data_IF_598465683172
#
_entry.id   IF_598465683172
#
_cell.length_a   1.000
_cell.length_b   1.000
_cell.length_c   1.000
_cell.angle_alpha   90.00
_cell.angle_beta   90.00
_cell.angle_gamma   90.00
#
_symmetry.space_group_name_H-M   'P 1'
#
loop_
_entity.id
_entity.type
_entity.pdbx_description
1 polymer ?
#
# COMPACT_ATOMS: atom_id res chain seq x y z
N UNK A 1 2.86 15.04 -1.56
CA UNK A 1 3.59 14.89 -2.85
C UNK A 1 3.69 15.89 -3.58
N UNK A 2 4.56 16.46 -4.33
CA UNK A 2 4.65 17.78 -5.12
C UNK A 2 3.73 17.46 -6.53
N UNK A 3 3.90 16.10 -7.34
CA UNK A 3 3.56 15.98 -8.37
C UNK A 3 1.71 15.62 -8.55
N UNK A 4 0.95 16.79 -8.77
CA UNK A 4 0.01 16.51 -8.31
C UNK A 4 -0.34 18.32 -9.12
N UNK A 5 -1.81 18.34 -9.82
CA UNK A 5 -2.37 19.73 -10.13
C UNK A 5 -2.87 20.64 -8.98
N UNK A 6 -3.42 20.22 -7.81
CA UNK A 6 -3.49 20.60 -6.95
C UNK A 6 -2.95 20.53 -5.52
N UNK A 7 -2.31 21.14 -5.22
CA UNK A 7 -1.62 21.26 -3.97
C UNK A 7 -2.71 21.12 -2.84
N UNK A 8 -1.79 20.43 -1.75
CA UNK A 8 -2.70 20.58 -0.17
C UNK A 8 -1.83 20.98 0.91
N UNK A 9 -1.34 22.25 1.15
CA UNK A 9 -0.29 22.36 2.06
C UNK A 9 -1.17 21.90 3.69
N UNK A 10 0.02 20.56 4.03
CA UNK A 10 -0.54 20.26 5.66
C UNK A 10 -0.92 18.76 5.51
N UNK A 11 -1.16 18.67 4.04
CA UNK A 11 -1.33 17.17 3.97
C UNK A 11 -0.42 16.01 4.56
N UNK A 12 -0.63 14.57 4.29
CA UNK A 12 -1.00 13.63 4.71
C UNK A 12 0.44 12.99 4.83
N UNK A 13 1.35 12.93 5.83
CA UNK A 13 2.56 12.21 5.88
C UNK A 13 2.53 11.00 4.91
N UNK A 14 3.77 10.08 4.73
CA UNK A 14 3.59 8.77 4.34
C UNK A 14 3.60 7.93 5.09
N UNK A 15 3.72 7.77 6.84
CA UNK A 15 3.04 7.34 7.81
C UNK A 15 1.88 7.39 8.45
N UNK A 16 1.34 8.43 7.78
CA UNK A 16 -0.49 8.57 7.96
C UNK A 16 -0.48 7.78 7.09
N UNK A 17 -0.54 7.64 6.13
CA UNK A 17 -1.01 7.17 4.73
C UNK A 17 -1.01 5.37 4.91
N UNK A 18 0.47 5.03 5.18
CA UNK A 18 0.50 3.73 6.05
C UNK A 18 -0.29 2.93 6.35
N UNK A 19 -0.15 3.75 7.68
CA UNK A 19 -1.08 3.63 9.18
C UNK A 19 -2.66 3.58 8.70
N UNK A 20 -2.73 4.02 7.98
CA UNK A 20 -4.73 4.05 7.35
C UNK A 20 -4.90 3.34 6.47
N UNK A 21 -3.93 2.68 5.66
CA UNK A 21 -3.90 1.52 4.64
C UNK A 21 -3.46 0.36 5.27
N UNK A 22 -3.05 -0.25 6.19
CA UNK A 22 -2.61 -0.79 7.03
C UNK A 22 -3.80 -1.06 7.52
N UNK A 23 -4.62 -0.01 8.40
CA UNK A 23 -5.78 -0.72 9.06
C UNK A 23 -6.84 -0.50 8.09
N UNK A 24 -7.16 -0.20 7.11
CA UNK A 24 -8.29 -0.84 6.42
C UNK A 24 -8.27 -2.13 5.70
N UNK A 25 -6.75 -2.59 5.62
CA UNK A 25 -6.64 -4.19 5.32
C UNK A 25 -6.82 -4.88 6.20
N UNK A 26 -6.72 -4.71 7.42
CA UNK A 26 -6.96 -5.25 8.67
C UNK A 26 -8.47 -5.64 9.08
N UNK A 27 -9.62 -4.68 8.31
CA UNK A 27 -10.98 -4.23 8.76
C UNK A 27 -11.69 -4.85 7.40
N UNK A 28 -11.16 -4.37 6.10
CA UNK A 28 -12.28 -5.10 5.47
C UNK A 28 -11.04 -5.79 4.31
N UNK A 29 -12.51 -6.21 3.64
CA UNK A 29 -12.23 -6.81 2.51
C UNK A 29 -11.47 -5.80 1.13
N UNK A 30 -10.40 -5.71 1.12
CA UNK A 30 -10.30 -4.17 -0.10
C UNK A 30 -10.74 -5.24 -1.62
N UNK A 31 -11.55 -4.93 -2.54
CA UNK A 31 -12.29 -5.93 -3.77
C UNK A 31 -10.87 -5.07 -4.57
N UNK A 32 -10.84 -3.41 -4.85
CA UNK A 32 -9.75 -2.55 -5.68
C UNK A 32 -9.68 -1.81 -5.16
N UNK A 33 -8.63 -0.69 -5.72
CA UNK A 33 -7.75 0.10 -5.63
C UNK A 33 -7.55 1.13 -6.61
N UNK A 34 -7.60 2.59 -6.79
CA UNK A 34 -7.09 3.87 -8.06
C UNK A 34 -5.94 4.26 -7.31
N UNK A 35 -5.19 4.16 -7.82
CA UNK A 35 -3.95 6.05 -7.46
C UNK A 35 -4.78 6.80 -8.79
N UNK A 36 -4.97 8.02 -8.03
CA UNK A 36 -4.98 9.04 -9.59
C UNK A 36 -4.43 10.45 -9.23
N UNK A 37 -4.43 11.35 -10.15
CA UNK A 37 -3.92 12.88 -9.91
C UNK A 37 -2.29 12.89 -9.61
N UNK A 38 -1.81 12.14 -9.92
CA UNK A 38 -0.64 12.07 -10.48
C UNK A 38 -0.46 12.74 -12.04
N UNK A 39 0.58 13.74 -11.97
CA UNK A 39 0.89 14.84 -12.97
C UNK A 39 2.33 14.38 -12.91
N UNK A 40 2.50 13.30 -14.47
CA UNK A 40 4.01 13.30 -14.87
C UNK A 40 4.81 14.57 -14.98
N UNK A 41 4.49 15.97 -15.83
CA UNK A 41 5.16 16.73 -16.18
C UNK A 41 5.07 17.78 -14.77
N UNK A 42 4.65 17.26 -13.80
CA UNK A 42 5.11 18.46 -12.57
C UNK A 42 6.00 17.38 -11.77
N UNK A 43 6.68 16.19 -11.71
CA UNK A 43 7.43 15.32 -10.87
C UNK A 43 8.78 15.78 -11.36
N UNK A 44 9.33 17.05 -10.54
CA UNK A 44 10.72 17.33 -10.48
C UNK A 44 11.39 15.85 -9.64
N UNK A 45 12.34 15.38 -10.22
CA UNK A 45 13.17 14.03 -9.85
C UNK A 45 12.66 13.13 -9.45
N UNK A 46 11.08 12.92 -9.95
CA UNK A 46 10.55 11.40 -9.78
C UNK A 46 10.19 11.40 -8.37
N UNK A 47 10.14 12.20 -7.75
CA UNK A 47 9.76 12.01 -6.20
C UNK A 47 8.51 11.54 -5.82
N UNK A 48 7.41 12.54 -7.18
CA UNK A 48 5.95 12.08 -6.91
C UNK A 48 5.87 10.90 -7.55
N UNK A 49 6.41 9.96 -8.51
CA UNK A 49 6.14 8.79 -8.99
C UNK A 49 6.80 7.35 -8.17
N UNK A 50 7.82 7.60 -7.18
CA UNK A 50 8.21 6.60 -6.51
C UNK A 50 7.32 6.68 -5.51
N UNK A 51 6.84 7.80 -5.28
CA UNK A 51 5.85 8.18 -3.69
C UNK A 51 4.84 7.79 -3.86
N UNK A 52 3.85 7.21 -5.11
CA UNK A 52 2.63 6.53 -6.11
C UNK A 52 3.02 5.00 -5.84
N UNK A 53 4.24 4.76 -6.33
CA UNK A 53 4.60 3.38 -6.29
C UNK A 53 4.53 3.24 -4.98
N UNK A 54 5.42 3.74 -3.99
CA UNK A 54 5.81 3.01 -2.62
C UNK A 54 4.43 2.76 -1.85
N UNK A 55 3.17 3.74 -2.04
CA UNK A 55 2.30 4.02 -1.21
C UNK A 55 1.40 2.82 -2.51
N UNK A 56 1.40 2.49 -4.11
CA UNK A 56 1.13 1.42 -4.45
C UNK A 56 1.70 -0.04 -3.92
N UNK A 57 2.50 0.03 -3.56
CA UNK A 57 3.33 -1.30 -3.36
C UNK A 57 2.80 -1.91 -1.96
N UNK A 58 2.57 -0.61 -1.27
CA UNK A 58 2.32 -0.84 0.46
C UNK A 58 0.88 -1.62 0.29
N UNK A 59 0.09 -0.83 -0.07
CA UNK A 59 -1.19 -1.20 -0.39
C UNK A 59 -1.48 -2.56 -0.85
N UNK A 60 -0.92 -3.25 -2.34
CA UNK A 60 -1.05 -4.52 -2.48
C UNK A 60 -0.12 -5.46 -1.40
N UNK A 61 1.01 -4.98 -0.78
CA UNK A 61 1.54 -5.66 0.44
C UNK A 61 0.48 -5.95 1.33
N UNK A 62 -0.07 -5.13 1.50
CA UNK A 62 -0.84 -5.14 2.70
C UNK A 62 -2.67 -6.04 2.44
N UNK A 63 -2.81 -6.07 1.34
CA UNK A 63 -4.14 -6.56 0.56
C UNK A 63 -3.60 -8.12 0.59
N UNK A 64 -2.57 -8.48 -0.18
CA UNK A 64 -1.90 -10.15 -0.05
C UNK A 64 -1.39 -10.42 1.67
N UNK A 65 -1.11 -9.65 2.51
CA UNK A 65 -1.42 -10.52 4.26
C UNK A 65 -2.89 -10.43 4.48
N UNK A 66 -3.67 -9.32 4.14
CA UNK A 66 -4.83 -9.40 4.83
C UNK A 66 -5.67 -10.94 5.52
N UNK A 67 -6.50 -11.06 5.95
CA UNK A 67 -6.56 -12.22 6.17
C UNK A 67 -8.08 -12.61 5.21
N UNK A 68 -8.50 -11.80 4.27
CA UNK A 68 -9.06 -11.84 3.19
C UNK A 68 -8.74 -12.40 2.04
N UNK A 69 -7.89 -12.34 1.91
CA UNK A 69 -6.91 -13.26 0.71
C UNK A 69 -6.56 -14.26 1.25
N UNK A 70 -6.60 -14.68 2.48
CA UNK A 70 -6.01 -16.26 2.95
C UNK A 70 -7.42 -16.75 3.15
N UNK A 71 -8.62 -16.14 3.34
CA UNK A 71 -9.76 -17.23 3.17
C UNK A 71 -9.79 -17.51 1.90
N UNK A 72 -9.83 -17.34 0.68
CA UNK A 72 -10.32 -17.83 -0.45
C UNK A 72 -9.09 -18.95 -1.09
N UNK A 73 -8.26 -18.69 -0.66
CA UNK A 73 -6.65 -19.98 -0.83
C UNK A 73 -6.38 -21.20 -0.50
N UNK A 74 -7.58 -21.32 0.37
CA UNK A 74 -7.56 -22.85 0.90
C UNK A 74 -6.05 -23.18 1.92
N UNK A 75 -4.91 -22.26 1.36
CA UNK A 75 -3.78 -22.73 2.15
C UNK A 75 -3.92 -21.89 3.39
N UNK A 76 -3.52 -23.36 4.55
CA UNK A 76 -3.24 -23.11 5.84
C UNK A 76 -1.99 -22.38 6.06
N UNK A 77 -2.34 -21.49 6.64
CA UNK A 77 -1.24 -20.21 7.06
C UNK A 77 0.06 -20.96 7.35
N UNK A 78 1.55 -20.58 7.12
CA UNK A 78 2.92 -21.07 6.89
C UNK A 78 2.83 -21.19 8.49
N UNK A 79 2.51 -22.26 9.07
CA UNK A 79 3.02 -22.02 10.52
C UNK A 79 4.55 -21.22 11.16
N UNK A 80 4.29 -20.86 12.50
CA UNK A 80 5.17 -19.90 12.79
C UNK A 80 6.50 -20.55 12.73
N UNK A 81 6.15 -22.14 12.98
CA UNK A 81 7.77 -22.98 12.74
C UNK A 81 8.36 -23.14 11.01
N UNK A 82 7.85 -22.47 10.33
CA UNK A 82 8.92 -22.63 8.67
C UNK A 82 9.54 -21.33 8.95
N UNK A 83 9.76 -20.38 9.53
CA UNK A 83 10.40 -19.60 9.66
C UNK A 83 12.21 -19.76 9.88
N UNK A 84 12.28 -21.18 10.49
CA UNK A 84 13.29 -21.91 11.30
C UNK A 84 14.18 -22.47 10.24
N UNK A 85 13.65 -22.93 8.54
CA UNK A 85 14.40 -23.76 7.70
C UNK A 85 14.87 -22.93 6.72
N UNK A 86 14.99 -21.96 6.51
CA UNK A 86 15.73 -21.18 5.55
C UNK A 86 16.93 -20.31 6.45
N UNK A 87 18.41 -20.96 6.74
CA UNK A 87 19.16 -20.68 7.09
C UNK A 87 20.00 -21.84 7.34
#
# INVERSE_FOLDING_TARGET
MPAVFVHAPGGLLYWHVAKLVMAVADRADICSVATVEFAPERDVNGIGALTAARISSLIMGSILRSKYVRKESGVHPLSPDMSASLI
#
